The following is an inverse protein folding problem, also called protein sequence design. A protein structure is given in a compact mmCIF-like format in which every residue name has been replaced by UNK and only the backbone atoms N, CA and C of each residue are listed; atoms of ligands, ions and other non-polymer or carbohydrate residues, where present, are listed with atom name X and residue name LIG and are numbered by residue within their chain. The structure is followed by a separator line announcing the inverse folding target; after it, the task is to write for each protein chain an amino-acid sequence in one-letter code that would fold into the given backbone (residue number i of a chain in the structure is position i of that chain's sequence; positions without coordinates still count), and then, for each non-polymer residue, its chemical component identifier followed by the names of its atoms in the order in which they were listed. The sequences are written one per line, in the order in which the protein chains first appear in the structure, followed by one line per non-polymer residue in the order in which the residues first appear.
data_IF_230698293827
#
_entry.id   IF_230698293827
#
_cell.length_a   1.000
_cell.length_b   1.000
_cell.length_c   1.000
_cell.angle_alpha   90.00
_cell.angle_beta   90.00
_cell.angle_gamma   90.00
#
_symmetry.space_group_name_H-M   'P 1'
#
loop_
_entity.id
_entity.type
_entity.pdbx_description
1 polymer ?
#
# COMPACT_ATOMS: atom_id res chain seq x y z
N UNK A 1 8.49 19.76 7.72
CA UNK A 1 8.82 18.37 8.20
C UNK A 1 7.12 17.78 7.52
N UNK A 2 7.52 17.11 7.12
CA UNK A 2 6.93 16.36 6.77
C UNK A 2 6.17 14.98 7.54
N UNK A 3 4.97 15.23 8.12
CA UNK A 3 4.72 14.06 9.17
C UNK A 3 3.94 13.11 8.61
N UNK A 4 3.36 12.17 8.64
CA UNK A 4 2.64 11.04 7.91
C UNK A 4 2.09 10.03 9.20
N UNK A 5 0.56 9.97 8.99
CA UNK A 5 0.15 8.48 10.12
C UNK A 5 -0.60 8.48 9.09
N UNK A 6 -0.82 6.62 9.86
CA UNK A 6 -1.57 5.29 9.21
C UNK A 6 -3.09 6.11 9.31
N UNK A 7 -3.82 5.75 8.35
CA UNK A 7 -5.22 5.70 8.43
C UNK A 7 -5.46 4.34 9.63
N UNK A 8 -6.68 4.05 10.40
CA UNK A 8 -7.12 3.27 11.02
C UNK A 8 -7.21 1.69 10.41
N UNK A 9 -6.89 0.75 10.68
CA UNK A 9 -7.10 -0.51 9.54
C UNK A 9 -8.63 -0.36 9.16
N UNK A 10 -9.51 -0.56 9.70
CA UNK A 10 -10.75 -0.65 9.13
C UNK A 10 -11.37 0.00 8.40
N UNK A 11 -10.54 1.42 8.18
CA UNK A 11 -11.22 2.45 7.06
C UNK A 11 -10.50 2.13 5.82
N UNK A 12 -8.83 1.37 5.87
CA UNK A 12 -8.03 0.62 4.73
C UNK A 12 -8.92 -0.52 4.45
N UNK A 13 -9.26 -1.12 5.06
CA UNK A 13 -9.85 -2.70 4.62
C UNK A 13 -11.47 -1.81 4.45
N UNK A 14 -12.11 -1.37 4.48
CA UNK A 14 -13.09 -0.41 3.78
C UNK A 14 -12.79 -0.26 2.41
N UNK A 15 -11.85 0.86 2.18
CA UNK A 15 -11.19 1.00 0.41
C UNK A 15 -10.98 0.08 -0.48
N UNK A 16 -10.58 -1.00 0.32
CA UNK A 16 -10.56 -1.92 -0.79
C UNK A 16 -11.23 -3.47 -0.79
N UNK A 17 -12.13 -2.77 -0.17
CA UNK A 17 -13.99 -3.32 -0.41
C UNK A 17 -14.20 -3.57 -1.60
N UNK A 18 -14.78 -4.82 -1.83
CA UNK A 18 -15.30 -5.67 -3.53
C UNK A 18 -13.90 -5.62 -4.87
N UNK A 19 -12.99 -5.15 -4.23
CA UNK A 19 -11.97 -5.52 -5.32
C UNK A 19 -11.22 -7.12 -4.96
N UNK A 20 -10.73 -8.56 -5.65
CA UNK A 20 -10.60 -9.69 -5.36
C UNK A 20 -8.71 -9.71 -5.55
N UNK A 21 -7.62 -8.43 -6.41
CA UNK A 21 -6.38 -8.43 -6.15
C UNK A 21 -5.52 -7.31 -6.01
N UNK A 22 -5.48 -6.78 -5.05
CA UNK A 22 -4.99 -5.74 -4.51
C UNK A 22 -2.96 -5.49 -4.24
N UNK A 23 -2.90 -4.28 -4.75
CA UNK A 23 -1.48 -4.80 -4.96
C UNK A 23 -1.27 -3.40 -3.59
N UNK A 24 -0.56 -3.56 -2.58
CA UNK A 24 -0.48 -2.50 -1.51
C UNK A 24 0.88 -1.71 -2.47
N UNK A 25 1.37 -0.29 -2.01
CA UNK A 25 2.10 0.32 -2.62
C UNK A 25 2.93 1.30 -1.43
N UNK A 26 3.98 0.77 -1.31
CA UNK A 26 4.87 2.13 -0.64
C UNK A 26 6.02 2.76 -1.38
N UNK A 27 6.65 3.54 -0.46
CA UNK A 27 7.34 4.85 -0.91
C UNK A 27 8.52 4.77 -0.22
N UNK A 28 9.60 4.68 -0.58
CA UNK A 28 11.28 4.06 0.00
C UNK A 28 11.63 5.95 0.37
N UNK A 29 11.34 6.75 0.19
CA UNK A 29 11.78 7.97 0.87
C UNK A 29 11.04 8.69 2.40
N UNK A 30 10.40 9.42 1.81
CA UNK A 30 10.31 10.76 3.13
C UNK A 30 9.28 9.49 4.34
N UNK A 31 8.27 8.69 3.72
CA UNK A 31 7.51 8.30 4.56
C UNK A 31 8.27 6.97 5.30
N UNK A 32 8.56 6.51 4.73
CA UNK A 32 9.52 5.48 5.37
C UNK A 32 10.46 5.44 6.40
N UNK A 33 10.80 6.88 6.81
CA UNK A 33 11.53 7.77 8.08
C UNK A 33 10.77 8.18 8.93
N UNK A 34 9.22 8.10 8.47
CA UNK A 34 7.92 8.47 9.75
C UNK A 34 7.43 6.53 10.20
N UNK A 35 7.98 5.70 9.52
CA UNK A 35 7.30 4.54 9.74
C UNK A 35 6.31 4.01 9.00
N UNK A 36 5.82 4.81 8.50
CA UNK A 36 4.28 4.58 7.53
C UNK A 36 4.27 4.51 6.20
N UNK A 37 5.35 3.58 5.17
CA UNK A 37 5.09 3.61 4.08
C UNK A 37 5.84 3.17 3.22
N UNK A 38 7.33 2.66 3.91
CA UNK A 38 8.50 1.55 3.27
C UNK A 38 8.11 0.51 3.48
N UNK A 39 9.08 -0.54 2.81
CA UNK A 39 8.87 -1.89 2.41
C UNK A 39 8.13 -2.79 3.74
N UNK A 40 8.64 -2.21 5.07
CA UNK A 40 8.60 -3.28 6.10
C UNK A 40 7.64 -2.42 6.90
N UNK A 41 6.57 -1.67 6.41
CA UNK A 41 5.37 -1.15 6.60
C UNK A 41 4.54 -1.56 5.78
N UNK A 42 4.88 -1.54 4.62
CA UNK A 42 3.84 -1.76 3.49
C UNK A 42 3.96 -4.16 4.10
N UNK A 43 4.71 -4.63 4.12
CA UNK A 43 4.47 -5.57 4.69
C UNK A 43 3.92 -6.08 5.68
N UNK A 44 4.07 -5.15 7.08
CA UNK A 44 3.39 -5.32 7.80
C UNK A 44 1.65 -4.83 7.72
N UNK A 45 1.17 -4.20 6.94
CA UNK A 45 -0.14 -3.73 6.56
C UNK A 45 -0.71 -4.78 5.50
N UNK A 46 -0.13 -5.40 4.78
CA UNK A 46 -0.70 -6.59 4.05
C UNK A 46 -0.64 -7.73 4.65
N UNK A 47 0.29 -7.95 6.28
CA UNK A 47 0.12 -9.12 6.91
C UNK A 47 -1.29 -9.00 7.91
N UNK A 48 -1.46 -7.34 8.46
CA UNK A 48 -1.96 -6.95 9.08
C UNK A 48 -3.68 -7.47 8.04
N UNK A 49 -4.00 -6.63 7.07
CA UNK A 49 -5.45 -6.91 6.31
C UNK A 49 -5.37 -8.35 5.66
N UNK A 50 -4.53 -9.00 5.80
CA UNK A 50 -4.81 -10.64 5.58
C UNK A 50 -4.87 -11.11 6.81
N UNK A 51 -4.88 -11.23 8.31
CA UNK A 51 -5.22 -11.28 9.46
C UNK A 51 -6.80 -10.82 9.37
N UNK A 52 -7.21 -9.99 8.95
CA UNK A 52 -8.61 -9.24 9.31
C UNK A 52 -9.04 -9.68 8.09
N UNK A 53 -9.00 -9.82 7.16
CA UNK A 53 -9.91 -10.47 5.87
C UNK A 53 -10.11 -12.09 6.41
N UNK A 54 -8.88 -12.96 6.79
CA UNK A 54 -9.39 -13.99 7.10
C UNK A 54 -10.25 -14.22 8.27
N UNK A 55 -10.51 -13.41 9.19
CA UNK A 55 -11.28 -13.70 10.25
C UNK A 55 -13.00 -13.63 10.32
N UNK A 56 -12.64 -12.59 8.86
CA UNK A 56 -14.03 -12.56 7.98
C UNK A 56 -14.53 -13.79 7.01
N UNK A 57 -13.94 -14.46 6.61
CA UNK A 57 -13.71 -15.78 5.64
C UNK A 57 -13.54 -14.60 4.39
N UNK A 58 -13.20 -14.02 3.95
CA UNK A 58 -12.88 -13.33 3.26
C UNK A 58 -11.67 -13.66 1.87
N UNK A 59 -11.34 -14.42 1.10
CA UNK A 59 -10.39 -14.47 0.50
C UNK A 59 -10.44 -13.74 -0.77
N UNK A 60 -8.85 -12.60 -0.59
CA UNK A 60 -8.52 -11.88 -1.42
C UNK A 60 -6.90 -12.05 -1.48
N UNK A 61 -6.50 -11.56 -2.57
CA UNK A 61 -5.00 -11.41 -3.10
C UNK A 61 -4.62 -10.17 -2.33
N UNK A 62 -3.38 -10.54 -1.70
CA UNK A 62 -2.97 -8.90 -0.99
C UNK A 62 -1.38 -9.50 -1.52
N UNK A 63 -0.47 -8.71 -2.34
CA UNK A 63 1.21 -8.52 -2.87
C UNK A 63 1.27 -6.63 -2.21
N UNK A 64 2.39 -6.88 -1.90
CA UNK A 64 3.17 -5.77 -1.85
C UNK A 64 4.34 -5.31 -2.46
N UNK A 65 4.31 -3.93 -2.99
CA UNK A 65 5.64 -3.16 -3.40
C UNK A 65 5.96 -1.88 -3.17
N UNK A 66 7.54 -1.86 -2.73
CA UNK A 66 7.71 -0.04 -2.40
C UNK A 66 8.54 0.05 -3.79
N UNK A 67 8.21 1.44 -4.42
CA UNK A 67 9.52 1.96 -5.12
C UNK A 67 9.91 3.26 -4.34
N UNK A 68 10.85 3.03 -4.82
CA UNK A 68 12.20 4.09 -4.18
C UNK A 68 11.15 5.61 -4.11
N UNK A 69 10.58 6.34 -5.44
CA UNK A 69 10.01 7.35 -4.42
C UNK A 69 8.48 7.33 -5.85
N UNK A 70 7.90 7.35 -5.07
CA UNK A 70 6.44 7.66 -5.47
C UNK A 70 5.64 8.55 -6.32
N UNK A 71 6.59 9.84 -5.64
CA UNK A 71 6.22 11.05 -5.88
C UNK A 71 7.41 11.62 -7.09
N UNK A 72 7.90 10.37 -8.05
CA UNK A 72 8.75 10.68 -9.06
C UNK A 72 8.24 9.80 -9.92
N UNK A 73 7.78 9.89 -11.42
CA UNK A 73 7.29 9.11 -12.28
C UNK A 73 7.98 8.48 -13.02
N UNK A 74 9.54 8.24 -12.70
CA UNK A 74 10.10 7.71 -13.57
C UNK A 74 10.78 6.02 -12.79
N UNK A 75 10.03 6.85 -11.12
CA UNK A 75 10.15 5.36 -10.12
C UNK A 75 8.69 4.59 -10.68
N UNK A 76 7.76 5.08 -10.89
CA UNK A 76 6.80 4.70 -11.11
C UNK A 76 6.58 3.23 -12.72
N UNK A 77 7.65 3.57 -13.00
CA UNK A 77 7.45 3.11 -14.45
C UNK A 77 7.71 1.53 -13.91
N UNK A 78 8.20 0.88 -12.91
CA UNK A 78 8.57 -0.20 -12.33
C UNK A 78 7.45 -1.40 -11.79
N UNK A 79 6.18 -0.36 -11.48
CA UNK A 79 5.23 -0.95 -11.67
C UNK A 79 4.54 -1.07 -12.79
N UNK A 80 4.61 -0.31 -14.07
CA UNK A 80 3.45 -0.81 -15.10
C UNK A 80 3.31 -2.64 -15.46
N UNK A 81 4.80 -3.50 -15.43
CA UNK A 81 4.27 -5.09 -15.56
C UNK A 81 3.72 -5.77 -14.41
N UNK A 82 3.32 -4.86 -13.24
CA UNK A 82 2.66 -5.40 -12.28
C UNK A 82 1.09 -5.02 -12.09
N UNK A 83 0.95 -3.53 -12.02
CA UNK A 83 -0.32 -3.26 -11.97
C UNK A 83 -1.40 -4.16 -13.24
N UNK A 84 -0.87 -4.64 -14.42
CA UNK A 84 -2.29 -5.40 -15.32
C UNK A 84 -2.78 -6.54 -14.42
N UNK A 85 -2.54 -6.95 -13.21
CA UNK A 85 -2.23 -7.94 -12.37
C UNK A 85 -3.42 -7.78 -11.47
N UNK A 86 -3.63 -6.74 -11.36
CA UNK A 86 -4.31 -5.98 -10.05
C UNK A 86 -5.49 -5.65 -10.36
N UNK A 87 -6.53 -5.62 -9.59
CA UNK A 87 -7.97 -4.55 -10.14
C UNK A 87 -8.17 -3.34 -9.08
N UNK A 88 -7.47 -3.25 -8.06
CA UNK A 88 -6.64 -2.13 -7.12
C UNK A 88 -5.37 -2.22 -6.55
N UNK A 89 -4.89 -0.86 -6.82
CA UNK A 89 -3.67 -0.22 -5.97
C UNK A 89 -3.95 0.32 -5.02
N UNK A 90 -3.71 -0.13 -3.70
CA UNK A 90 -3.63 0.64 -2.70
C UNK A 90 -2.59 1.48 -2.08
N UNK A 91 -2.07 2.64 -2.73
CA UNK A 91 -0.98 3.66 -2.03
C UNK A 91 -0.73 4.17 -0.55
N UNK A 92 0.09 3.96 -0.28
CA UNK A 92 0.91 4.10 1.52
C UNK A 92 1.29 5.65 1.39
N UNK A 93 1.03 6.02 0.43
CA UNK A 93 1.28 7.40 0.09
C UNK A 93 2.76 8.08 0.12
N UNK A 94 2.95 8.85 -0.63
CA UNK A 94 4.12 9.63 -0.53
C UNK A 94 4.75 11.04 0.43
N UNK A 95 5.68 11.21 0.91
CA UNK A 95 5.46 13.12 1.77
C UNK A 95 4.93 14.30 0.89
N UNK A 96 4.37 13.92 -0.47
CA UNK A 96 4.53 15.08 -1.41
C UNK A 96 2.85 14.51 -1.84
N UNK A 97 2.45 13.64 -0.65
CA UNK A 97 0.72 14.12 -0.91
C UNK A 97 0.06 12.89 -1.87
N UNK A 98 0.49 11.79 -2.40
CA UNK A 98 0.11 11.36 -3.32
C UNK A 98 -0.83 9.90 -2.59
N UNK A 99 -1.71 10.19 -1.56
CA UNK A 99 -2.66 8.93 -0.64
C UNK A 99 -4.15 8.85 -1.70
#
# INVERSE_FOLDING_TARGET
MVKAERKPIEEIKEAINGYEKVLVTGCGGCVSICLVGGQREVNELNAQLNIHLKKENIEKQLDGYTVERQCNDQFLEELEPKIDNYDCVLSMACGAGVQ
#
